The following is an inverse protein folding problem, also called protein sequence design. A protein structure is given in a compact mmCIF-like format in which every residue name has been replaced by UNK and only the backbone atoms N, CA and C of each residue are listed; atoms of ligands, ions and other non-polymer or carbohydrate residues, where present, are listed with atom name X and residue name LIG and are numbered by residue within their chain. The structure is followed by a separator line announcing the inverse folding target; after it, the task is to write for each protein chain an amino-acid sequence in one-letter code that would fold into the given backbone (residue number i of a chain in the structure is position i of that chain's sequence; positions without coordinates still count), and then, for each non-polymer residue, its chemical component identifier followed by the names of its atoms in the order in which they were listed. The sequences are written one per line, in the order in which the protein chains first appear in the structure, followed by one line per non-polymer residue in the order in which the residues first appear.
data_IF_192886384774
#
_entry.id   IF_192886384774
#
_cell.length_a   1.000
_cell.length_b   1.000
_cell.length_c   1.000
_cell.angle_alpha   90.00
_cell.angle_beta   90.00
_cell.angle_gamma   90.00
#
_symmetry.space_group_name_H-M   'P 1'
#
loop_
_entity.id
_entity.type
_entity.pdbx_description
1 polymer ?
#
# COMPACT_ATOMS: atom_id res chain seq x y z
N UNK A 1 4.78 4.16 12.57
CA UNK A 1 4.80 2.55 12.94
C UNK A 1 3.66 2.51 12.81
N UNK A 2 2.75 1.87 11.97
CA UNK A 2 1.67 1.43 12.23
C UNK A 2 1.24 -0.09 13.26
N UNK A 3 0.46 0.27 13.71
CA UNK A 3 -0.09 -0.89 14.66
C UNK A 3 -1.05 -1.96 13.82
N UNK A 4 -0.42 -2.97 13.91
CA UNK A 4 -1.47 -4.37 14.16
C UNK A 4 -2.54 -3.93 14.76
N UNK A 5 -3.76 -3.64 14.74
CA UNK A 5 -4.85 -3.50 15.05
C UNK A 5 -6.10 -4.61 15.41
N UNK A 6 -6.70 -5.55 16.02
CA UNK A 6 -7.64 -6.61 15.23
C UNK A 6 -9.30 -6.18 15.39
N UNK A 7 -9.28 -4.69 15.39
CA UNK A 7 -10.67 -4.16 15.28
C UNK A 7 -10.97 -3.50 13.79
N UNK A 8 -12.03 -4.20 12.72
CA UNK A 8 -12.56 -4.04 11.53
C UNK A 8 -12.61 -2.28 11.35
N UNK A 9 -13.68 -1.78 13.13
CA UNK A 9 -14.04 -0.38 13.47
C UNK A 9 -12.69 0.25 13.05
N UNK A 10 -11.84 0.17 13.87
CA UNK A 10 -10.28 0.90 13.62
C UNK A 10 -9.54 1.15 12.37
N UNK A 11 -9.71 0.05 12.03
CA UNK A 11 -9.36 -0.01 10.00
C UNK A 11 -10.36 1.30 9.42
N UNK A 12 -11.71 1.03 9.55
CA UNK A 12 -12.45 2.00 8.87
C UNK A 12 -12.13 3.85 9.18
N UNK A 13 -11.80 3.78 10.48
CA UNK A 13 -11.69 5.31 10.97
C UNK A 13 -10.08 5.68 10.52
N UNK A 14 -9.18 4.76 10.56
CA UNK A 14 -7.79 4.95 9.74
C UNK A 14 -8.41 4.87 8.30
N UNK A 15 -8.64 4.54 7.59
CA UNK A 15 -8.84 4.63 6.06
C UNK A 15 -9.10 6.12 5.48
N UNK A 16 -10.68 6.47 6.36
CA UNK A 16 -10.79 7.66 6.24
C UNK A 16 -9.86 8.74 6.96
N UNK A 17 -9.15 8.38 7.60
CA UNK A 17 -8.02 9.43 8.24
C UNK A 17 -7.20 9.97 7.11
N UNK A 18 -6.31 8.29 6.56
CA UNK A 18 -5.60 8.67 4.92
C UNK A 18 -6.30 8.68 4.03
N UNK A 19 -7.41 8.47 3.77
CA UNK A 19 -7.99 9.16 2.45
C UNK A 19 -8.12 11.00 2.80
N UNK A 20 -8.33 10.96 3.73
CA UNK A 20 -8.00 12.79 4.12
C UNK A 20 -7.06 13.55 3.99
N UNK A 21 -6.12 12.89 4.57
CA UNK A 21 -4.17 13.51 4.76
C UNK A 21 -4.20 12.96 3.12
N UNK A 22 -4.40 12.31 2.23
CA UNK A 22 -3.87 11.90 0.97
C UNK A 22 -4.67 13.33 0.07
N UNK A 23 -6.24 13.59 0.44
CA UNK A 23 -6.71 14.44 -0.34
C UNK A 23 -6.42 15.68 -0.03
N UNK A 24 -5.74 16.01 1.12
CA UNK A 24 -5.15 17.09 1.68
C UNK A 24 -3.89 17.37 1.02
N UNK A 25 -3.34 16.40 0.46
CA UNK A 25 -1.74 16.38 0.21
C UNK A 25 -1.45 16.44 -1.24
N UNK A 26 -2.95 16.21 -2.17
CA UNK A 26 -3.06 16.54 -3.47
C UNK A 26 -3.39 17.48 -3.60
N UNK A 27 -4.27 18.56 -2.45
CA UNK A 27 -4.79 19.71 -2.60
C UNK A 27 -3.26 20.60 -2.79
N UNK A 28 -2.53 20.26 -1.36
CA UNK A 28 -1.27 21.35 -1.25
C UNK A 28 0.27 21.23 -2.34
N UNK A 29 0.05 20.03 -2.92
CA UNK A 29 1.23 19.86 -3.77
C UNK A 29 0.48 20.36 -5.46
N UNK A 30 -0.40 21.34 -5.72
CA UNK A 30 -0.92 21.45 -6.81
C UNK A 30 -0.90 20.52 -7.95
N UNK A 31 -1.35 18.92 -7.78
CA UNK A 31 -1.06 18.03 -8.59
C UNK A 31 -2.42 18.10 -9.60
N UNK A 32 -2.33 18.82 -10.70
CA UNK A 32 -3.10 19.30 -11.68
C UNK A 32 -3.71 18.10 -12.51
N UNK A 33 -3.22 16.86 -12.22
CA UNK A 33 -3.97 15.54 -12.74
C UNK A 33 -4.93 15.64 -12.73
N UNK A 34 -5.73 15.11 -13.75
CA UNK A 34 -7.49 15.09 -13.59
C UNK A 34 -7.96 13.62 -12.48
N UNK A 35 -6.47 12.54 -12.29
CA UNK A 35 -6.88 12.21 -11.31
C UNK A 35 -6.88 12.49 -9.85
N UNK A 36 -5.91 12.98 -9.60
CA UNK A 36 -5.86 13.81 -8.22
C UNK A 36 -7.34 14.85 -7.80
N UNK A 37 -7.97 15.53 -9.19
CA UNK A 37 -9.09 16.30 -8.89
C UNK A 37 -10.16 15.05 -8.69
N UNK A 38 -10.15 14.38 -9.43
CA UNK A 38 -11.55 12.64 -9.37
C UNK A 38 -11.43 12.09 -7.98
N UNK A 39 -9.93 12.00 -7.35
CA UNK A 39 -9.44 11.51 -5.82
C UNK A 39 -10.46 12.64 -5.08
N UNK A 40 -10.18 14.04 -5.03
CA UNK A 40 -11.22 14.82 -4.31
C UNK A 40 -12.51 14.73 -4.14
N UNK A 41 -13.22 14.24 -5.48
CA UNK A 41 -14.00 14.85 -5.49
C UNK A 41 -15.05 13.11 -4.78
N UNK A 42 -14.53 11.99 -5.09
CA UNK A 42 -14.41 10.10 -4.57
C UNK A 42 -15.15 10.65 -3.07
N UNK A 43 -16.16 9.88 -2.67
CA UNK A 43 -16.89 9.77 -1.29
C UNK A 43 -16.61 8.70 -1.06
N UNK A 44 -17.17 7.01 -1.66
CA UNK A 44 -17.05 5.45 -1.91
C UNK A 44 -15.60 4.82 -1.68
N UNK A 45 -14.72 4.20 -0.79
CA UNK A 45 -14.10 3.65 -1.22
C UNK A 45 -13.96 2.86 -2.20
N UNK A 46 -15.35 2.25 -3.32
CA UNK A 46 -14.94 1.73 -4.23
C UNK A 46 -15.15 2.16 -5.25
N UNK A 47 -15.41 3.85 -4.98
CA UNK A 47 -14.71 4.72 -6.53
C UNK A 47 -13.44 5.25 -6.59
N UNK A 48 -12.99 5.12 -4.95
CA UNK A 48 -11.60 5.48 -4.51
C UNK A 48 -10.12 4.53 -5.24
N UNK A 49 -10.69 3.40 -4.84
CA UNK A 49 -9.74 2.13 -5.24
C UNK A 49 -9.33 2.56 -6.53
N UNK A 50 -10.34 2.50 -7.87
CA UNK A 50 -9.69 2.72 -9.14
C UNK A 50 -8.74 3.97 -9.40
N UNK A 51 -9.29 4.83 -8.80
CA UNK A 51 -8.76 6.69 -8.76
C UNK A 51 -7.63 6.13 -8.45
N UNK A 52 -7.13 5.87 -7.14
CA UNK A 52 -6.01 5.42 -6.55
C UNK A 52 -4.89 4.49 -7.49
N UNK A 53 -5.36 3.43 -8.28
CA UNK A 53 -4.64 2.72 -9.09
C UNK A 53 -4.40 3.08 -10.10
N UNK A 54 -4.88 4.54 -10.35
CA UNK A 54 -4.85 5.15 -11.94
C UNK A 54 -3.57 5.90 -11.33
N UNK A 55 -3.80 7.00 -10.26
CA UNK A 55 -2.86 7.54 -9.78
C UNK A 55 -0.97 6.51 -9.43
N UNK A 56 -0.90 5.72 -8.82
CA UNK A 56 0.07 4.75 -8.75
C UNK A 56 0.23 4.73 -10.04
N UNK A 57 -0.44 4.27 -11.26
CA UNK A 57 0.60 3.08 -12.39
C UNK A 57 0.50 4.09 -13.18
N UNK A 58 -0.15 5.74 -13.54
CA UNK A 58 0.66 6.80 -14.26
C UNK A 58 1.46 7.27 -14.85
N UNK A 59 2.90 6.74 -14.61
CA UNK A 59 3.93 6.84 -14.52
C UNK A 59 4.92 5.06 -15.32
N UNK A 60 4.02 3.84 -15.56
CA UNK A 60 4.44 2.29 -15.57
C UNK A 60 4.00 1.96 -16.64
N UNK A 61 3.43 2.90 -17.93
CA UNK A 61 3.37 2.23 -19.43
C UNK A 61 5.33 2.25 -19.91
N UNK A 62 5.63 0.54 -19.95
CA UNK A 62 6.74 0.57 -20.49
C UNK A 62 7.33 1.03 -21.78
N UNK A 63 8.08 2.54 -22.03
CA UNK A 63 8.35 2.89 -22.91
C UNK A 63 9.26 2.64 -23.12
N UNK A 64 10.26 1.85 -24.15
CA UNK A 64 11.31 1.76 -24.75
C UNK A 64 11.34 2.73 -25.34
N UNK A 65 12.31 4.06 -25.52
CA UNK A 65 13.22 4.76 -26.68
C UNK A 65 12.90 5.87 -26.11
N UNK A 66 14.22 6.72 -26.44
CA UNK A 66 14.67 8.08 -26.30
C UNK A 66 13.95 9.95 -25.94
N UNK A 67 14.78 10.21 -25.24
CA UNK A 67 14.26 11.24 -24.58
C UNK A 67 14.12 12.48 -25.56
N UNK A 68 12.96 13.59 -24.74
CA UNK A 68 13.08 14.81 -25.03
C UNK A 68 12.04 14.98 -24.42
N UNK A 69 11.98 16.36 -23.63
CA UNK A 69 11.31 16.95 -22.65
C UNK A 69 9.71 17.48 -22.36
N UNK A 70 9.03 16.71 -21.29
CA UNK A 70 7.78 16.54 -21.13
C UNK A 70 7.12 15.83 -20.86
N UNK A 71 7.87 14.27 -20.27
CA UNK A 71 7.45 13.29 -20.00
C UNK A 71 6.89 13.42 -18.47
N UNK A 72 5.66 13.64 -18.13
CA UNK A 72 5.71 13.50 -16.33
C UNK A 72 6.26 12.00 -15.78
N UNK A 73 7.18 12.63 -14.78
CA UNK A 73 8.28 11.72 -14.24
C UNK A 73 7.06 10.39 -13.36
N UNK A 74 6.91 9.62 -13.62
CA UNK A 74 6.63 8.88 -12.21
C UNK A 74 6.12 9.20 -10.82
N UNK A 75 4.90 8.73 -10.40
CA UNK A 75 4.66 9.74 -9.30
C UNK A 75 5.31 8.96 -7.67
N UNK A 76 5.97 7.96 -8.17
CA UNK A 76 7.31 7.52 -7.37
C UNK A 76 8.54 7.95 -6.96
N UNK A 77 8.51 9.02 -8.68
CA UNK A 77 9.54 9.85 -7.93
C UNK A 77 9.37 11.48 -8.25
N UNK A 78 8.16 11.89 -8.80
CA UNK A 78 7.80 13.23 -8.28
C UNK A 78 7.48 13.56 -6.40
N UNK A 79 6.32 12.30 -5.82
CA UNK A 79 6.15 12.56 -4.90
C UNK A 79 5.95 11.09 -4.37
N UNK A 80 7.26 10.29 -3.70
CA UNK A 80 7.60 9.15 -3.27
C UNK A 80 6.82 9.50 -1.91
N UNK A 81 6.99 10.31 -1.42
CA UNK A 81 5.48 10.59 0.34
C UNK A 81 4.34 10.06 -0.85
N UNK A 82 4.04 10.28 -1.32
CA UNK A 82 2.81 10.44 -1.68
C UNK A 82 2.21 9.09 -2.43
N UNK A 83 3.26 8.29 -2.94
CA UNK A 83 3.26 7.35 -4.11
C UNK A 83 3.07 6.08 -2.67
N UNK A 84 3.56 6.38 -1.64
CA UNK A 84 3.54 5.06 -0.48
C UNK A 84 2.47 5.82 0.45
N UNK A 85 1.93 7.08 0.16
CA UNK A 85 0.45 6.80 0.99
C UNK A 85 -0.92 6.71 0.53
N UNK A 86 -0.47 6.48 -0.97
CA UNK A 86 -1.20 5.76 -1.78
C UNK A 86 -1.96 4.60 -1.73
N UNK A 87 -0.62 3.85 -1.85
CA UNK A 87 -0.45 2.12 -1.73
C UNK A 87 -0.50 2.17 -0.01
N UNK A 88 -0.38 2.74 0.80
CA UNK A 88 -1.27 2.53 2.24
C UNK A 88 -2.31 2.83 2.39
N UNK A 89 -3.10 3.77 1.95
CA UNK A 89 -4.75 3.74 1.72
C UNK A 89 -5.35 2.81 0.82
N UNK A 90 -4.67 2.18 -0.38
CA UNK A 90 -5.04 0.83 -1.28
C UNK A 90 -5.43 -0.05 -0.10
N UNK A 91 -3.77 -0.03 0.43
CA UNK A 91 -3.70 -1.43 1.19
C UNK A 91 -5.17 -1.79 2.32
N UNK A 92 -5.36 -0.48 3.15
CA UNK A 92 -6.60 -0.26 4.05
C UNK A 92 -8.00 -0.34 3.43
N UNK A 93 -7.99 0.00 1.99
CA UNK A 93 -9.51 -0.16 1.24
C UNK A 93 -9.38 -1.82 1.21
N UNK A 94 -8.40 -2.48 1.31
CA UNK A 94 -8.54 -3.78 1.01
C UNK A 94 -8.69 -4.43 2.11
N UNK A 95 -8.49 -4.41 2.88
CA UNK A 95 -8.36 -4.80 4.40
C UNK A 95 -10.04 -4.57 4.85
N UNK A 96 -10.74 -3.67 4.06
CA UNK A 96 -12.37 -3.13 4.51
C UNK A 96 -13.32 -4.11 3.49
N UNK A 97 -12.52 -4.53 2.60
CA UNK A 97 -13.29 -5.14 1.26
C UNK A 97 -12.72 -6.14 0.68
N UNK A 98 -12.88 -7.58 0.57
CA UNK A 98 -12.29 -8.58 0.52
C UNK A 98 -12.21 -8.90 -1.22
N UNK A 99 -13.61 -8.28 -1.16
CA UNK A 99 -13.82 -8.48 -2.84
C UNK A 99 -12.12 -7.93 -3.86
N UNK A 100 -11.82 -6.54 -3.24
CA UNK A 100 -10.71 -5.50 -3.75
C UNK A 100 -9.70 -6.14 -3.41
N UNK A 101 -9.74 -6.75 -1.97
CA UNK A 101 -8.46 -7.43 -1.37
C UNK A 101 -8.11 -8.20 -2.64
N UNK A 102 -8.75 -9.26 -3.34
CA UNK A 102 -8.65 -10.55 -4.06
C UNK A 102 -7.90 -9.92 -5.50
N UNK A 103 -8.31 -8.61 -5.69
CA UNK A 103 -7.63 -8.00 -6.41
C UNK A 103 -6.38 -7.53 -6.75
N UNK A 104 -6.20 -6.58 -5.83
CA UNK A 104 -5.04 -5.95 -5.75
C UNK A 104 -3.91 -6.65 -4.66
N UNK A 105 -4.29 -7.65 -4.09
CA UNK A 105 -3.28 -8.96 -2.96
C UNK A 105 -1.92 -8.82 -3.71
N UNK A 106 -1.85 -9.33 -5.57
CA UNK A 106 -1.11 -9.91 -5.89
C UNK A 106 0.20 -8.57 -6.23
N UNK A 107 -0.33 -7.36 -6.17
CA UNK A 107 0.60 -6.31 -6.69
C UNK A 107 1.55 -5.62 -5.54
N UNK A 108 0.77 -5.99 -4.07
CA UNK A 108 0.91 -6.09 -2.95
C UNK A 108 2.22 -6.89 -2.36
N UNK A 109 2.09 -7.93 -3.13
CA UNK A 109 3.24 -9.19 -2.89
C UNK A 109 4.94 -8.46 -3.74
N UNK A 110 4.68 -7.84 -4.86
CA UNK A 110 5.53 -7.43 -5.99
C UNK A 110 6.55 -6.21 -5.14
N UNK A 111 5.25 -5.00 -4.35
CA UNK A 111 6.55 -4.04 -3.71
C UNK A 111 7.32 -4.33 -2.89
N UNK A 112 7.11 -5.74 -2.10
CA UNK A 112 7.80 -6.18 -1.12
C UNK A 112 9.22 -6.48 -1.37
N UNK A 113 9.19 -6.15 -2.48
CA UNK A 113 10.83 -6.08 -3.40
C UNK A 113 11.50 -4.67 -4.12
N UNK A 114 10.60 -3.86 -3.70
CA UNK A 114 10.92 -2.53 -4.28
C UNK A 114 12.39 -2.12 -3.42
N UNK A 115 12.98 -1.23 -4.05
CA UNK A 115 14.45 -0.35 -3.66
C UNK A 115 14.01 -0.13 -2.46
N UNK A 116 12.88 0.85 -2.30
CA UNK A 116 12.53 1.49 -0.90
C UNK A 116 11.80 0.73 0.07
N UNK A 117 13.29 0.85 0.93
CA UNK A 117 12.99 -0.16 2.13
C UNK A 117 11.69 0.46 3.30
N UNK A 118 11.43 1.64 3.26
CA UNK A 118 10.36 2.27 3.87
C UNK A 118 8.71 1.74 3.81
N UNK A 119 8.67 1.39 2.56
CA UNK A 119 7.61 1.05 1.24
C UNK A 119 7.81 -0.37 1.92
N UNK A 120 9.44 -1.12 1.56
CA UNK A 120 8.59 -2.36 1.87
C UNK A 120 8.19 -3.11 3.34
N UNK A 121 8.59 -2.05 4.55
CA UNK A 121 8.40 -2.14 6.05
C UNK A 121 6.82 -2.42 5.97
N UNK A 122 6.06 -0.86 5.32
CA UNK A 122 5.03 -0.52 5.63
C UNK A 122 4.20 -1.62 4.80
N UNK A 123 4.42 -2.54 3.66
CA UNK A 123 3.65 -3.48 2.72
C UNK A 123 3.53 -5.01 3.82
N UNK A 124 4.99 -4.99 4.11
CA UNK A 124 4.93 -6.21 5.02
C UNK A 124 3.66 -6.32 6.12
N UNK A 125 3.66 -5.21 6.71
CA UNK A 125 2.69 -4.99 8.08
C UNK A 125 1.50 -5.43 7.09
N UNK A 126 1.18 -4.64 6.46
CA UNK A 126 0.05 -4.49 5.70
C UNK A 126 -0.56 -6.12 4.78
N UNK A 127 0.53 -6.91 4.52
CA UNK A 127 0.51 -8.43 3.81
C UNK A 127 0.32 -9.79 4.99
N UNK A 128 0.78 -8.90 6.28
CA UNK A 128 0.64 -9.91 7.56
C UNK A 128 -0.57 -9.25 8.06
N UNK A 129 -1.12 -8.34 8.02
CA UNK A 129 -2.60 -8.14 8.08
C UNK A 129 -3.59 -9.27 7.12
N UNK A 130 -3.74 -9.12 6.34
CA UNK A 130 -4.21 -10.25 5.16
C UNK A 130 -4.10 -11.47 5.50
N UNK A 131 -2.72 -11.60 5.68
CA UNK A 131 -3.02 -13.41 6.36
C UNK A 131 -3.73 -13.38 7.69
N UNK A 132 -4.47 -12.73 8.45
CA UNK A 132 -5.06 -12.75 9.24
C UNK A 132 -6.36 -12.86 8.76
N UNK A 133 -6.88 -11.80 7.84
CA UNK A 133 -7.95 -12.05 7.36
C UNK A 133 -8.65 -12.23 6.46
N UNK A 134 -7.78 -12.10 5.57
CA UNK A 134 -8.19 -13.84 3.74
C UNK A 134 -7.53 -14.66 3.77
N UNK A 135 -6.56 -14.81 4.00
CA UNK A 135 -5.86 -16.11 3.84
C UNK A 135 -4.47 -16.49 4.77
N UNK A 136 -4.47 -17.17 5.55
CA UNK A 136 -3.71 -17.93 6.62
C UNK A 136 -2.83 -18.53 5.84
N UNK A 137 -1.51 -18.46 5.06
CA UNK A 137 -0.67 -19.26 5.05
C UNK A 137 -0.22 -18.67 3.54
N UNK A 138 -0.58 -18.15 2.34
CA UNK A 138 -0.63 -17.90 0.93
C UNK A 138 0.56 -16.83 0.72
N UNK A 139 0.81 -16.26 1.46
CA UNK A 139 1.81 -15.12 1.64
C UNK A 139 3.07 -15.43 2.92
N UNK A 140 2.41 -16.33 3.38
CA UNK A 140 3.86 -16.70 4.49
C UNK A 140 5.47 -16.66 3.66
N UNK A 141 5.56 -17.37 2.80
CA UNK A 141 6.38 -17.43 1.78
C UNK A 141 7.40 -15.96 1.53
N UNK A 142 5.96 -15.34 1.08
CA UNK A 142 6.76 -14.04 0.54
C UNK A 142 7.20 -13.24 1.57
N UNK A 143 6.53 -13.30 2.59
CA UNK A 143 7.09 -12.50 4.03
C UNK A 143 8.55 -13.16 5.00
N UNK A 144 8.34 -14.03 4.63
CA UNK A 144 9.77 -14.79 5.43
C UNK A 144 10.84 -14.36 4.34
N UNK A 145 10.71 -14.12 3.50
CA UNK A 145 11.90 -13.73 2.77
C UNK A 145 12.39 -12.15 3.07
N UNK A 146 11.69 -11.57 3.88
CA UNK A 146 12.15 -10.36 4.25
C UNK A 146 13.01 -10.19 5.25
N UNK A 147 12.97 -11.53 5.83
CA UNK A 147 13.86 -11.38 7.25
C UNK A 147 15.10 -11.67 6.16
N UNK A 148 15.62 -12.04 5.72
CA UNK A 148 16.74 -11.55 4.59
C UNK A 148 17.12 -10.09 3.90
N UNK A 149 16.26 -9.13 4.27
CA UNK A 149 16.09 -8.07 3.58
C UNK A 149 17.91 -7.28 3.80
N UNK A 150 18.00 -6.26 3.03
CA UNK A 150 19.10 -5.52 3.21
C UNK A 150 19.41 -4.64 4.34
N UNK A 151 18.02 -3.92 4.80
CA UNK A 151 17.88 -3.28 5.87
C UNK A 151 17.59 -3.88 6.86
N UNK A 152 18.16 -3.59 8.34
CA UNK A 152 17.93 -4.04 9.26
C UNK A 152 16.78 -3.69 10.10
N UNK A 153 15.60 -2.40 9.53
CA UNK A 153 14.27 -1.98 10.16
C UNK A 153 13.20 -2.78 9.83
N UNK A 154 13.41 -3.40 8.30
CA UNK A 154 12.73 -4.15 7.25
C UNK A 154 12.61 -5.74 8.31
N UNK A 155 14.18 -6.23 8.55
CA UNK A 155 14.42 -7.58 8.94
C UNK A 155 13.30 -7.40 10.48
N UNK A 156 13.45 -6.44 11.29
CA UNK A 156 13.49 -6.40 12.67
C UNK A 156 11.69 -6.48 12.57
N UNK A 157 11.03 -5.70 11.56
CA UNK A 157 9.62 -4.84 11.87
C UNK A 157 9.11 -6.95 11.35
N UNK A 158 9.61 -7.31 10.16
CA UNK A 158 9.49 -8.55 9.65
C UNK A 158 9.02 -9.78 10.97
N UNK A 159 10.26 -9.78 11.77
CA UNK A 159 10.75 -11.21 12.91
C UNK A 159 9.33 -10.97 13.71
N UNK A 160 9.14 -9.50 13.72
CA UNK A 160 8.05 -9.23 14.86
C UNK A 160 6.64 -9.53 14.62
N UNK A 161 6.86 -9.46 13.43
CA UNK A 161 5.12 -9.42 12.47
C UNK A 161 5.04 -10.95 12.22
N UNK A 162 5.96 -11.56 12.15
CA UNK A 162 5.84 -12.91 11.83
C UNK A 162 5.65 -13.71 13.55
N UNK A 163 6.14 -13.97 14.27
CA UNK A 163 6.18 -14.38 15.16
C UNK A 163 4.75 -13.92 15.96
N UNK A 164 4.14 -12.45 16.13
CA UNK A 164 2.32 -12.28 16.14
C UNK A 164 1.44 -13.13 15.13
N UNK A 165 1.99 -13.39 13.91
CA UNK A 165 1.07 -13.85 13.24
C UNK A 165 1.39 -15.17 13.49
N UNK A 166 2.55 -16.03 14.13
CA UNK A 166 2.22 -17.88 14.40
C UNK A 166 1.50 -18.04 15.59
N UNK A 167 1.82 -16.77 16.81
CA UNK A 167 1.19 -16.92 17.99
C UNK A 167 -0.70 -16.52 17.38
N UNK A 168 -1.02 -15.66 16.67
CA UNK A 168 -2.34 -15.85 16.42
C UNK A 168 -3.51 -17.43 15.32
N UNK A 169 -2.19 -17.85 14.76
CA UNK A 169 -2.77 -18.86 14.15
C UNK A 169 -2.50 -20.31 15.33
N UNK A 170 -1.75 -20.72 16.18
CA UNK A 170 -1.91 -21.71 17.26
C UNK A 170 -2.47 -21.57 18.21
N UNK A 171 -2.66 -20.14 18.76
CA UNK A 171 -3.41 -19.99 20.06
C UNK A 171 -5.00 -20.17 20.03
N UNK A 172 -5.75 -20.68 18.74
CA UNK A 172 -6.79 -20.85 18.72
C UNK A 172 -7.47 -22.05 19.52
#
# INVERSE_FOLDING_TARGET
MYFVNENKMVYLWQVEAHVKALKTLCKRKALHSKEAESLTSATDLKAIAPVLYAIITSGSSDRKSNRLPGAALPLKQIAPSMYIQAWLTMGKICLADGKLAKRYLPLFGQLMQTDCAALRNNIVVMMTDFCVLYCSGCYMSKITKCLRDTRELVRRQTFILLSRLLQSIYVK
#
